data_IF_531365890266
#
_entry.id   IF_531365890266
#
_cell.length_a   1.000
_cell.length_b   1.000
_cell.length_c   1.000
_cell.angle_alpha   90.00
_cell.angle_beta   90.00
_cell.angle_gamma   90.00
#
_symmetry.space_group_name_H-M   'P 1'
#
loop_
_entity.id
_entity.type
_entity.pdbx_description
1 polymer ?
#
# COMPACT_ATOMS: atom_id res chain seq x y z
N UNK A 1 -11.75 6.04 2.57
CA UNK A 1 -12.17 4.68 2.80
C UNK A 1 -11.35 3.77 3.81
N UNK A 2 -11.98 2.84 4.43
CA UNK A 2 -10.54 2.58 5.64
C UNK A 2 -9.79 0.97 5.06
N UNK A 3 -7.97 1.12 5.65
CA UNK A 3 -7.60 0.23 5.03
C UNK A 3 -8.01 -0.75 6.17
N UNK A 4 -7.99 -1.63 4.94
CA UNK A 4 -8.08 -3.56 5.51
C UNK A 4 -6.76 -3.84 6.38
N UNK A 5 -6.33 -4.29 5.32
CA UNK A 5 -4.91 -5.12 5.66
C UNK A 5 -3.68 -3.94 5.37
N UNK A 6 -2.70 -4.65 6.09
CA UNK A 6 -1.56 -3.92 6.36
C UNK A 6 -0.52 -5.37 5.78
N UNK A 7 0.97 -4.58 4.77
CA UNK A 7 2.15 -5.96 5.17
C UNK A 7 3.39 -5.08 4.88
N UNK A 8 4.60 -5.46 5.99
CA UNK A 8 5.37 -4.57 5.95
C UNK A 8 6.82 -5.63 5.42
N UNK A 9 7.60 -4.95 4.39
CA UNK A 9 9.04 -5.90 3.94
C UNK A 9 9.95 -6.04 4.99
N UNK A 10 10.72 -7.10 5.08
CA UNK A 10 11.39 -7.70 6.55
C UNK A 10 12.50 -6.44 6.64
N UNK A 11 12.98 -5.38 5.52
CA UNK A 11 13.65 -4.47 5.60
C UNK A 11 13.09 -3.25 6.63
N UNK A 12 12.01 -3.61 6.73
CA UNK A 12 10.52 -2.50 6.46
C UNK A 12 10.84 -1.09 5.50
N UNK A 13 11.25 -0.92 4.45
CA UNK A 13 11.46 -0.23 3.40
C UNK A 13 10.15 -0.30 2.92
N UNK A 14 9.22 -1.27 2.63
CA UNK A 14 8.23 -0.97 1.46
C UNK A 14 6.88 -1.69 2.48
N UNK A 15 6.15 -0.45 2.36
CA UNK A 15 4.83 -0.94 3.04
C UNK A 15 3.37 -0.95 1.84
N UNK A 16 3.29 -1.89 2.08
CA UNK A 16 1.71 -2.68 1.39
C UNK A 16 0.33 -2.44 2.33
N UNK A 17 -0.67 -1.62 1.53
CA UNK A 17 -1.68 -1.25 2.37
C UNK A 17 -3.11 -1.57 1.06
N UNK A 18 -4.20 -2.50 1.67
CA UNK A 18 -5.00 -2.78 1.22
C UNK A 18 -6.54 -1.74 1.50
N UNK A 19 -7.33 -1.21 0.89
CA UNK A 19 -8.24 -0.22 1.11
C UNK A 19 -9.74 -0.59 0.28
N UNK A 20 -10.82 0.00 1.08
CA UNK A 20 -11.68 -0.19 0.57
C UNK A 20 -12.01 0.53 -0.67
N UNK A 21 -11.33 1.40 -0.85
CA UNK A 21 -11.54 1.87 -1.56
C UNK A 21 -11.23 0.96 -3.45
N UNK A 22 -10.76 -0.38 -3.49
CA UNK A 22 -10.43 -0.97 -4.71
C UNK A 22 -8.80 -0.59 -4.66
N UNK A 23 -7.95 0.20 -3.85
CA UNK A 23 -6.54 0.04 -4.24
C UNK A 23 -5.65 -0.59 -3.36
N UNK A 24 -4.63 -1.29 -3.91
CA UNK A 24 -3.63 -1.42 -2.99
C UNK A 24 -2.61 -0.37 -3.02
N UNK A 25 -2.07 0.17 -2.05
CA UNK A 25 -0.98 1.21 -2.59
C UNK A 25 0.06 0.56 -2.26
N UNK A 26 1.23 1.00 -2.73
CA UNK A 26 2.63 0.52 -2.33
C UNK A 26 3.37 1.76 -2.05
N UNK A 27 3.94 2.06 -0.77
CA UNK A 27 4.68 2.92 -0.31
C UNK A 27 6.25 2.89 0.28
N UNK A 28 7.11 3.42 0.19
CA UNK A 28 8.42 3.59 0.62
C UNK A 28 8.21 4.84 2.12
N UNK A 29 9.00 3.29 2.89
CA UNK A 29 8.48 3.68 4.48
C UNK A 29 9.32 5.45 4.74
N UNK A 30 10.98 5.09 3.84
CA UNK A 30 11.81 6.59 4.32
C UNK A 30 11.32 7.53 3.62
N UNK A 31 11.35 7.10 2.16
CA UNK A 31 10.53 8.64 1.52
C UNK A 31 9.05 8.89 1.68
N UNK A 32 8.68 8.01 2.25
CA UNK A 32 7.04 8.41 2.38
C UNK A 32 6.30 8.70 1.42
N UNK A 33 6.74 8.34 0.53
CA UNK A 33 6.05 8.61 -1.18
C UNK A 33 5.25 6.71 -0.80
N UNK A 34 3.95 6.94 -2.00
CA UNK A 34 3.61 6.29 -3.00
C UNK A 34 3.94 5.61 -3.74
N UNK A 35 4.76 4.37 -3.99
CA UNK A 35 5.57 4.11 -5.32
C UNK A 35 4.15 3.80 -6.30
N UNK A 36 2.96 2.95 -6.03
CA UNK A 36 2.41 2.16 -6.46
C UNK A 36 1.08 2.42 -6.55
N UNK A 37 0.02 2.54 -7.01
CA UNK A 37 -1.16 2.44 -6.94
C UNK A 37 -1.64 1.16 -7.76
N UNK A 38 -2.06 -0.10 -7.46
CA UNK A 38 -2.59 -0.77 -8.57
C UNK A 38 -4.27 -0.53 -8.10
N UNK A 39 -5.24 -0.63 -9.14
CA UNK A 39 -6.86 -0.56 -8.89
C UNK A 39 -7.14 -2.08 -9.11
N UNK A 40 -7.88 -2.38 -8.46
CA UNK A 40 -8.69 -4.13 -9.28
C UNK A 40 -10.13 -2.95 -9.78
N UNK A 41 -9.34 -3.24 -11.07
CA UNK A 41 -10.55 -3.15 -12.31
C UNK A 41 -11.15 -4.25 -12.85
N UNK A 42 -12.76 -4.56 -12.95
CA UNK A 42 -13.57 -4.77 -12.83
C UNK A 42 -14.06 -5.95 -14.21
#
# INVERSE_FOLDING_TARGET
>A
EAVTCLALSIDGVTLVSGSKDKTVRVWNTITRQVLRILKHDK
#
